data_IF_081947331018
#
_entry.id   IF_081947331018
#
_cell.length_a   1.000
_cell.length_b   1.000
_cell.length_c   1.000
_cell.angle_alpha   90.00
_cell.angle_beta   90.00
_cell.angle_gamma   90.00
#
_symmetry.space_group_name_H-M   'P 1'
#
loop_
_entity.id
_entity.type
_entity.pdbx_description
1 polymer ?
#
# COMPACT_ATOMS: atom_id res chain seq x y z
N UNK A 1 -11.02 -4.06 2.50
CA UNK A 1 -9.39 -4.04 2.79
C UNK A 1 -8.47 -4.36 2.04
N UNK A 2 -7.52 -3.56 1.86
CA UNK A 2 -6.00 -3.47 0.72
C UNK A 2 -5.00 -5.32 1.08
N UNK A 3 -4.71 -5.08 -0.29
CA UNK A 3 -4.05 -6.66 -0.49
C UNK A 3 -5.17 -7.88 -0.38
N UNK A 4 -5.31 -8.71 0.14
CA UNK A 4 -5.96 -10.36 -0.21
C UNK A 4 -6.98 -9.81 -0.38
N UNK A 5 -8.40 -8.78 0.07
CA UNK A 5 -9.18 -8.30 0.04
C UNK A 5 -9.77 -7.30 -1.19
N UNK A 6 -8.93 -6.89 -2.14
CA UNK A 6 -9.00 -6.73 -3.38
C UNK A 6 -9.06 -5.21 -3.10
N UNK A 7 -8.83 -4.07 -1.82
CA UNK A 7 -9.42 -2.87 -2.04
C UNK A 7 -7.83 -2.33 -2.77
N UNK A 8 -8.17 -1.02 -3.37
CA UNK A 8 -7.49 -0.34 -4.55
C UNK A 8 -6.68 0.75 -3.30
N UNK A 9 -5.53 0.33 -2.53
CA UNK A 9 -4.72 1.33 -1.94
C UNK A 9 -4.47 2.70 -2.35
N UNK A 10 -5.15 3.57 -4.07
CA UNK A 10 -4.49 4.52 -4.64
C UNK A 10 -5.80 5.02 -4.01
N UNK A 11 -6.75 4.13 -4.53
CA UNK A 11 -8.03 5.06 -4.21
C UNK A 11 -8.68 5.31 -2.83
N UNK A 12 -8.55 4.51 -2.06
CA UNK A 12 -8.29 4.87 -0.50
C UNK A 12 -7.36 5.64 0.43
N UNK A 13 -6.04 5.89 -0.42
CA UNK A 13 -5.42 6.94 -0.43
C UNK A 13 -5.71 8.50 -0.73
N UNK A 14 -6.50 8.11 -1.93
CA UNK A 14 -6.72 9.55 -2.60
C UNK A 14 -8.41 10.01 -2.16
N UNK A 15 -8.92 9.40 -0.89
CA UNK A 15 -10.54 9.14 -0.60
C UNK A 15 -10.10 9.52 1.42
N UNK A 16 -8.99 9.91 1.02
CA UNK A 16 -8.64 10.74 2.38
C UNK A 16 -8.22 9.90 3.42
N UNK A 17 -7.74 8.69 3.03
CA UNK A 17 -7.21 7.26 4.04
C UNK A 17 -5.84 8.12 4.56
N UNK A 18 -5.65 8.32 6.00
CA UNK A 18 -4.40 8.54 6.60
C UNK A 18 -3.57 7.28 6.76
N UNK A 19 -4.15 6.17 7.01
CA UNK A 19 -3.36 5.12 8.01
C UNK A 19 -3.97 3.75 7.64
N UNK A 20 -3.24 2.78 6.67
CA UNK A 20 -3.53 1.57 6.50
C UNK A 20 -2.77 0.34 7.47
N UNK A 21 -4.10 -0.35 7.47
CA UNK A 21 -3.65 -1.88 8.55
C UNK A 21 -3.66 -2.78 7.54
N UNK A 22 -2.83 -3.25 7.33
CA UNK A 22 -1.77 -4.54 6.37
C UNK A 22 -1.36 -5.79 6.69
N UNK A 23 -1.98 -6.56 7.25
CA UNK A 23 -1.64 -8.16 7.75
C UNK A 23 -1.23 -9.22 6.92
N UNK A 24 -1.66 -9.91 6.82
CA UNK A 24 -1.43 -11.03 5.97
C UNK A 24 -0.50 -11.10 4.97
N UNK A 25 -1.23 -9.83 3.94
CA UNK A 25 -0.03 -9.49 2.92
C UNK A 25 1.21 -9.15 3.13
N UNK A 26 1.86 -8.63 4.37
CA UNK A 26 2.83 -8.28 4.61
C UNK A 26 3.28 -9.35 5.34
N UNK A 27 2.61 -10.08 6.58
CA UNK A 27 3.38 -11.41 7.33
C UNK A 27 3.48 -12.62 6.45
N UNK A 28 2.83 -12.87 5.93
CA UNK A 28 2.98 -14.14 4.53
C UNK A 28 3.61 -13.75 3.70
N UNK A 29 4.37 -12.86 3.36
CA UNK A 29 5.30 -12.89 2.42
C UNK A 29 6.81 -13.26 2.32
N UNK A 30 7.08 -13.67 1.36
CA UNK A 30 8.51 -14.76 1.66
C UNK A 30 9.56 -13.29 1.73
N UNK A 31 9.02 -12.68 2.03
CA UNK A 31 10.06 -11.06 2.22
C UNK A 31 9.21 -9.63 2.91
N UNK A 32 9.02 -9.74 3.99
CA UNK A 32 7.67 -8.85 4.77
C UNK A 32 8.55 -7.61 4.36
N UNK A 33 9.84 -7.26 4.26
CA UNK A 33 10.39 -6.09 4.61
C UNK A 33 10.43 -5.67 2.64
N UNK A 34 10.30 -6.37 1.93
CA UNK A 34 9.99 -6.20 0.46
C UNK A 34 8.49 -5.52 -0.01
N UNK A 35 7.87 -6.87 1.02
CA UNK A 35 6.25 -6.76 0.77
C UNK A 35 5.88 -5.24 0.85
N UNK A 36 6.22 -4.44 2.47
CA UNK A 36 6.07 -2.76 2.95
C UNK A 36 6.51 -2.67 2.18
N UNK A 37 7.75 -1.70 1.43
CA UNK A 37 8.38 -1.20 0.93
C UNK A 37 7.48 -1.04 -0.71
N UNK A 38 7.01 -2.19 -1.02
CA UNK A 38 6.15 -2.30 -2.41
C UNK A 38 4.83 -1.35 -2.30
N UNK A 39 3.87 -1.76 -1.25
CA UNK A 39 2.57 -1.35 -0.77
C UNK A 39 2.82 0.32 -1.01
N UNK A 40 4.35 0.74 -0.16
CA UNK A 40 4.55 2.57 0.16
C UNK A 40 4.74 2.94 -0.91
N UNK A 41 5.85 2.16 -1.99
CA UNK A 41 5.78 3.08 -3.41
C UNK A 41 4.57 2.83 -3.61
N UNK A 42 3.87 2.36 -3.46
CA UNK A 42 2.03 2.51 -4.39
C UNK A 42 1.67 3.88 -4.03
N UNK A 43 2.03 4.43 -2.36
CA UNK A 43 0.91 5.42 -1.99
C UNK A 43 2.00 6.72 -1.92
N UNK A 44 3.27 6.56 -2.70
CA UNK A 44 3.74 7.83 -2.86
C UNK A 44 4.05 8.22 -4.15
N UNK A 45 3.45 9.06 -4.17
CA UNK A 45 2.78 10.19 -5.82
C UNK A 45 4.07 10.64 -6.42
N UNK A 46 4.49 10.00 -7.48
CA UNK A 46 5.65 10.52 -8.14
C UNK A 46 4.92 11.70 -8.61
N UNK A 47 4.79 13.06 -8.12
CA UNK A 47 4.91 14.54 -8.74
C UNK A 47 6.22 14.43 -9.64
N UNK A 48 5.51 14.13 -10.83
CA UNK A 48 6.40 14.65 -11.83
C UNK A 48 5.84 16.05 -11.97
N UNK A 49 6.68 17.21 -11.98
CA UNK A 49 6.39 18.17 -12.23
C UNK A 49 7.84 19.05 -11.42
N UNK A 50 8.74 19.37 -11.53
CA UNK A 50 9.06 20.08 -13.31
C UNK A 50 10.07 19.68 -14.68
#
# INVERSE_FOLDING_TARGET
GVGVQGGNIKQAANSGTDYFIIGRSIIGSKDPLKAAKTLQHQLVRVNITD
#
